data_IF_074014715766
#
_entry.id   IF_074014715766
#
_cell.length_a   1.000
_cell.length_b   1.000
_cell.length_c   1.000
_cell.angle_alpha   90.00
_cell.angle_beta   90.00
_cell.angle_gamma   90.00
#
_symmetry.space_group_name_H-M   'P 1'
#
loop_
_entity.id
_entity.type
_entity.pdbx_description
1 polymer ?
#
# COMPACT_ATOMS: atom_id res chain seq x y z
N UNK A 1 -11.22 -14.87 12.18
CA UNK A 1 -10.14 -13.42 11.95
C UNK A 1 -8.71 -12.69 11.08
N UNK A 2 -8.17 -13.90 10.52
CA UNK A 2 -6.81 -14.12 9.61
C UNK A 2 -7.43 -13.34 8.19
N UNK A 3 -8.42 -13.68 7.79
CA UNK A 3 -9.04 -13.79 6.25
C UNK A 3 -9.28 -11.74 6.59
N UNK A 4 -9.79 -11.23 7.42
CA UNK A 4 -10.03 -9.67 7.31
C UNK A 4 -9.12 -9.20 7.13
N UNK A 5 -8.11 -9.67 7.91
CA UNK A 5 -6.34 -8.45 7.35
C UNK A 5 -6.23 -8.78 6.66
N UNK A 6 -5.89 -10.01 6.05
CA UNK A 6 -5.17 -10.24 4.61
C UNK A 6 -5.99 -9.48 3.49
N UNK A 7 -7.13 -9.43 3.43
CA UNK A 7 -8.19 -8.63 2.65
C UNK A 7 -8.19 -7.01 2.89
N UNK A 8 -7.53 -6.44 4.19
CA UNK A 8 -7.43 -5.28 3.93
C UNK A 8 -5.85 -5.14 3.29
N UNK A 9 -5.07 -5.68 3.69
CA UNK A 9 -3.92 -5.35 2.71
C UNK A 9 -3.46 -5.67 1.47
N UNK A 10 -4.46 -6.86 0.91
CA UNK A 10 -4.22 -6.89 -0.47
C UNK A 10 -5.44 -6.76 -1.39
N UNK A 11 -6.57 -6.09 -0.90
CA UNK A 11 -7.36 -5.26 -1.55
C UNK A 11 -6.90 -3.96 -1.90
N UNK A 12 -6.35 -3.13 -1.60
CA UNK A 12 -5.76 -1.52 -2.15
C UNK A 12 -5.04 -2.29 -3.58
N UNK A 13 -4.47 -3.34 -3.44
CA UNK A 13 -3.94 -3.50 -4.67
C UNK A 13 -4.26 -4.20 -5.51
N UNK A 14 -5.83 -4.98 -5.15
CA UNK A 14 -6.74 -5.34 -6.12
C UNK A 14 -7.52 -4.39 -6.77
N UNK A 15 -7.83 -3.58 -6.12
CA UNK A 15 -8.54 -2.05 -6.72
C UNK A 15 -8.04 -1.37 -7.64
N UNK A 16 -6.44 -1.33 -7.40
CA UNK A 16 -5.56 -0.77 -8.17
C UNK A 16 -5.13 -1.30 -9.57
N UNK A 17 -5.38 -2.15 -9.45
CA UNK A 17 -4.98 -3.55 -10.00
C UNK A 17 -6.29 -3.05 -11.52
N UNK A 18 -7.10 -3.34 -11.40
CA UNK A 18 -8.88 -2.94 -12.18
C UNK A 18 -8.36 -1.43 -12.51
N UNK A 19 -8.05 -0.42 -11.57
CA UNK A 19 -8.72 0.95 -12.10
C UNK A 19 -7.27 1.04 -12.92
N UNK A 20 -5.92 0.61 -12.98
CA UNK A 20 -5.20 0.78 -13.82
C UNK A 20 -5.47 -0.19 -15.25
N UNK A 21 -6.47 -1.23 -15.15
CA UNK A 21 -6.50 -1.73 -16.36
C UNK A 21 -7.70 -1.27 -17.35
N UNK A 22 -8.75 -0.48 -16.24
CA UNK A 22 -9.57 0.55 -16.79
C UNK A 22 -8.97 1.63 -17.49
N UNK A 23 -7.95 2.19 -16.40
CA UNK A 23 -7.50 3.42 -17.50
C UNK A 23 -6.69 2.69 -18.64
N UNK A 24 -6.16 1.77 -18.78
CA UNK A 24 -5.01 1.80 -19.83
C UNK A 24 -5.96 0.85 -20.82
N UNK A 25 -7.44 0.73 -20.88
CA UNK A 25 -8.19 0.16 -21.95
C UNK A 25 -8.74 1.89 -22.17
N UNK A 26 -9.06 2.65 -21.57
CA UNK A 26 -9.47 4.22 -21.80
C UNK A 26 -8.23 4.41 -22.92
N UNK A 27 -6.80 4.54 -22.77
CA UNK A 27 -6.10 5.44 -23.13
C UNK A 27 -5.65 4.71 -24.35
N UNK A 28 -6.14 3.34 -24.72
CA UNK A 28 -5.81 3.03 -26.33
C UNK A 28 -6.36 2.96 -27.13
N UNK A 29 -8.12 3.30 -26.12
CA UNK A 29 -9.39 3.73 -27.58
C UNK A 29 -8.73 4.92 -28.34
N UNK A 30 -9.23 5.42 -29.14
CA UNK A 30 -8.72 6.48 -30.22
C UNK A 30 -9.62 7.56 -30.08
N UNK A 31 -10.40 7.76 -28.58
CA UNK A 31 -11.07 8.93 -28.68
C UNK A 31 -10.14 9.49 -27.53
N UNK A 32 -9.55 11.02 -28.30
CA UNK A 32 -9.09 11.96 -27.19
C UNK A 32 -9.82 12.85 -26.44
N UNK A 33 -10.91 12.49 -25.91
CA UNK A 33 -11.87 13.09 -24.65
C UNK A 33 -11.72 11.69 -23.72
N UNK A 34 -11.71 10.80 -24.25
CA UNK A 34 -11.47 9.41 -22.93
C UNK A 34 -10.09 9.27 -22.38
N UNK A 35 -9.18 9.49 -23.18
CA UNK A 35 -7.61 9.94 -23.02
C UNK A 35 -7.66 10.71 -21.56
N UNK A 36 -8.26 11.79 -21.04
CA UNK A 36 -8.33 12.69 -19.73
C UNK A 36 -8.91 12.16 -18.98
N UNK A 37 -9.93 10.84 -18.97
CA UNK A 37 -10.65 10.50 -18.36
C UNK A 37 -9.97 8.79 -17.88
N UNK A 38 -8.46 8.72 -19.16
CA UNK A 38 -7.74 7.54 -18.47
C UNK A 38 -6.82 7.99 -17.85
N UNK A 39 -5.84 9.13 -17.96
CA UNK A 39 -5.36 9.56 -16.78
C UNK A 39 -5.81 10.05 -15.89
N UNK A 40 -6.86 10.39 -15.48
CA UNK A 40 -7.26 10.55 -14.69
C UNK A 40 -7.56 9.22 -13.38
N UNK A 41 -8.14 8.50 -13.80
CA UNK A 41 -8.52 6.82 -13.52
C UNK A 41 -6.63 6.12 -12.92
N UNK A 42 -6.09 6.21 -14.56
CA UNK A 42 -4.19 6.40 -13.55
C UNK A 42 -3.82 6.79 -12.72
N UNK A 43 -4.13 7.98 -11.85
CA UNK A 43 -3.40 9.01 -10.69
C UNK A 43 -4.42 8.15 -9.81
N UNK A 44 -5.92 7.86 -9.87
CA UNK A 44 -7.01 7.68 -8.66
C UNK A 44 -5.90 5.77 -8.50
N UNK A 45 -5.22 5.14 -9.83
CA UNK A 45 -5.04 3.78 -9.34
C UNK A 45 -3.45 3.42 -8.84
N UNK A 46 -2.92 4.69 -9.05
CA UNK A 46 -1.91 4.95 -8.23
C UNK A 46 -1.88 5.43 -6.51
N UNK A 47 -2.70 6.06 -6.49
CA UNK A 47 -2.97 6.30 -5.27
C UNK A 47 -3.35 4.75 -4.49
N UNK A 48 -4.83 4.35 -5.12
CA UNK A 48 -4.96 3.00 -4.40
C UNK A 48 -3.60 2.09 -4.33
N UNK A 49 -2.33 2.05 -5.25
CA UNK A 49 -1.13 1.80 -4.85
C UNK A 49 -0.10 1.74 -3.83
N UNK A 50 -0.21 3.26 -4.03
CA UNK A 50 0.41 3.65 -2.69
C UNK A 50 -0.45 3.60 -0.86
N UNK A 51 -2.01 3.59 -1.27
CA UNK A 51 -1.55 3.19 -0.06
C UNK A 51 -1.83 1.50 0.12
N UNK A 52 -1.81 0.68 -0.51
CA UNK A 52 -1.75 -0.78 -0.50
C UNK A 52 -0.04 -1.15 0.10
N UNK A 53 0.93 -0.38 -0.56
CA UNK A 53 1.85 -0.54 -0.19
C UNK A 53 2.79 -0.08 1.59
N UNK A 54 1.79 1.06 1.78
CA UNK A 54 1.92 1.52 3.63
C UNK A 54 1.13 0.45 4.18
N UNK A 55 -0.08 0.05 3.82
CA UNK A 55 -0.80 -1.07 4.74
C UNK A 55 0.13 -2.33 4.49
N UNK A 56 1.02 -2.43 3.66
CA UNK A 56 1.88 -3.97 3.55
C UNK A 56 3.55 -3.32 4.44
N UNK A 57 3.34 -2.13 4.52
CA UNK A 57 4.86 -2.29 5.26
C UNK A 57 4.30 -2.18 6.84
N UNK A 58 3.46 -1.22 6.54
CA UNK A 58 2.77 -1.31 8.68
C UNK A 58 2.59 -2.68 9.26
N UNK A 59 2.21 -3.43 8.15
CA UNK A 59 2.17 -4.69 8.32
C UNK A 59 3.13 -5.76 8.91
N UNK A 60 3.94 -5.77 7.95
CA UNK A 60 5.62 -6.63 8.29
C UNK A 60 6.53 -5.10 9.39
N UNK A 61 5.65 -4.44 9.20
CA UNK A 61 6.42 -3.32 10.96
C UNK A 61 5.96 -4.32 12.40
N UNK A 62 4.32 -4.32 12.10
CA UNK A 62 3.40 -4.81 13.05
C UNK A 62 4.00 -6.54 13.95
N UNK A 63 4.35 -7.24 12.66
CA UNK A 63 5.07 -8.77 12.84
C UNK A 63 6.49 -8.44 13.20
N UNK A 64 7.24 -8.03 13.21
CA UNK A 64 8.94 -7.19 13.52
C UNK A 64 8.53 -6.86 15.23
N UNK A 65 7.86 -6.21 15.23
CA UNK A 65 7.54 -5.84 16.89
C UNK A 65 6.91 -6.91 17.51
N UNK A 66 6.06 -7.47 17.20
CA UNK A 66 5.53 -8.62 17.61
C UNK A 66 6.82 -9.80 17.90
N UNK A 67 7.28 -9.79 17.11
CA UNK A 67 8.75 -11.03 17.14
C UNK A 67 9.95 -10.59 17.99
N UNK A 68 10.49 -9.22 18.33
CA UNK A 68 11.05 -8.11 19.11
C UNK A 68 10.79 -8.45 20.16
N UNK A 69 8.96 -8.31 20.45
CA UNK A 69 8.30 -8.17 21.96
C UNK A 69 8.25 -10.03 22.47
N UNK A 70 8.28 -10.43 21.78
CA UNK A 70 8.46 -11.84 22.01
C UNK A 70 9.63 -12.27 22.59
N UNK A 71 10.75 -11.65 22.22
CA UNK A 71 12.51 -11.71 22.29
C UNK A 71 13.04 -10.73 23.67
N UNK A 72 12.09 -10.08 24.48
CA UNK A 72 12.84 -9.05 24.84
C UNK A 72 13.44 -7.82 24.46
N UNK A 73 13.03 -7.26 24.38
CA UNK A 73 12.96 -5.88 23.78
C UNK A 73 14.93 -5.79 23.36
N UNK A 74 15.62 -5.95 22.45
CA UNK A 74 16.74 -5.37 22.66
C UNK A 74 16.90 -4.20 22.22
N UNK A 75 16.03 -3.37 21.46
CA UNK A 75 16.19 -1.90 21.28
C UNK A 75 15.58 -0.61 22.18
N UNK A 76 15.37 -1.44 23.28
CA UNK A 76 15.47 0.25 24.44
C UNK A 76 16.26 0.90 24.33
N UNK A 77 17.95 1.01 24.32
CA UNK A 77 18.70 1.23 24.42
C UNK A 77 19.09 2.01 23.19
N UNK A 78 18.50 1.75 21.66
CA UNK A 78 18.44 2.13 20.65
C UNK A 78 17.81 3.19 20.58
N UNK A 79 16.35 3.34 21.25
CA UNK A 79 15.49 4.59 20.84
C UNK A 79 16.10 6.13 21.52
N UNK A 80 16.35 5.16 22.90
CA UNK A 80 16.87 6.48 23.89
C UNK A 80 18.24 6.73 23.56
N UNK A 81 19.53 6.16 22.53
CA UNK A 81 20.37 7.10 22.20
C UNK A 81 20.14 8.10 20.30
N UNK A 82 18.70 7.61 19.67
CA UNK A 82 17.83 8.74 18.90
C UNK A 82 17.65 9.75 19.49
N UNK A 83 17.41 10.16 20.82
CA UNK A 83 16.01 10.51 21.55
C UNK A 83 17.10 11.88 22.01
N UNK A 84 18.21 11.19 22.02
CA UNK A 84 19.30 12.36 22.53
C UNK A 84 20.04 13.27 21.76
N UNK A 85 20.29 13.49 20.53
CA UNK A 85 20.90 13.76 19.32
C UNK A 85 19.61 14.31 18.53
#
# INVERSE_FOLDING_TARGET
MPRFFLAWVYGPWAASAVVNLAALRLMIADDFSLHGHGWSLFGSGAICFSIGCVSKVSWELAKLNRKLGREGNPRAPMLEHLALH
#
